data_IF_071916639401
#
_entry.id   IF_071916639401
#
_cell.length_a   1.000
_cell.length_b   1.000
_cell.length_c   1.000
_cell.angle_alpha   90.00
_cell.angle_beta   90.00
_cell.angle_gamma   90.00
#
_symmetry.space_group_name_H-M   'P 1'
#
loop_
_entity.id
_entity.type
_entity.pdbx_description
1 polymer ?
#
# COMPACT_ATOMS: atom_id res chain seq x y z
N UNK A 1 18.86 6.14 -31.03
CA UNK A 1 17.63 6.71 -31.07
C UNK A 1 16.73 6.50 -29.64
N UNK A 2 16.74 7.49 -29.26
CA UNK A 2 16.13 7.73 -27.74
C UNK A 2 14.94 7.64 -27.88
N UNK A 3 14.07 6.62 -27.08
CA UNK A 3 12.78 6.35 -26.71
C UNK A 3 12.52 7.27 -25.67
N UNK A 4 11.19 8.30 -25.79
CA UNK A 4 11.28 9.24 -24.51
C UNK A 4 9.86 8.72 -24.75
N UNK A 5 9.21 7.83 -23.46
CA UNK A 5 7.75 7.38 -23.50
C UNK A 5 7.29 8.24 -21.97
N UNK A 6 6.13 8.55 -22.35
CA UNK A 6 5.57 9.37 -20.96
C UNK A 6 4.35 8.18 -20.71
N UNK A 7 4.52 8.01 -19.20
CA UNK A 7 3.54 7.52 -18.19
C UNK A 7 2.70 8.25 -18.33
N UNK A 8 0.77 8.08 -17.71
CA UNK A 8 -0.20 9.05 -17.29
C UNK A 8 0.02 8.21 -15.63
N UNK A 9 0.56 8.48 -14.59
CA UNK A 9 0.11 8.20 -13.12
C UNK A 9 -0.60 8.65 -11.98
N UNK A 10 -1.38 7.78 -11.65
CA UNK A 10 -2.41 8.51 -10.83
C UNK A 10 -1.54 8.70 -8.94
N UNK A 11 -1.52 9.47 -8.05
CA UNK A 11 -0.94 8.83 -6.61
C UNK A 11 -2.02 9.27 -5.87
N UNK A 12 -2.22 8.33 -5.16
CA UNK A 12 -3.77 8.00 -4.06
C UNK A 12 -2.99 8.32 -2.33
N UNK A 13 -3.32 9.45 -2.05
CA UNK A 13 -2.99 9.00 -0.31
C UNK A 13 -3.93 9.23 0.63
N UNK A 14 -4.21 8.33 1.26
CA UNK A 14 -5.28 7.95 2.41
C UNK A 14 -4.83 8.38 3.67
N UNK A 15 -4.82 8.82 4.58
CA UNK A 15 -4.25 9.25 5.59
C UNK A 15 -5.49 9.07 6.89
N UNK A 16 -5.76 8.92 8.05
CA UNK A 16 -6.34 8.92 8.32
C UNK A 16 -6.01 10.37 9.42
N UNK A 17 -7.08 11.53 9.72
CA UNK A 17 -7.25 12.55 10.47
C UNK A 17 -7.22 12.63 11.82
N UNK A 18 -8.18 12.96 12.28
CA UNK A 18 -8.35 13.36 14.20
C UNK A 18 -9.39 11.71 13.74
N UNK A 19 -8.94 11.04 15.26
CA UNK A 19 -9.30 9.62 15.62
C UNK A 19 -9.83 10.08 17.01
N UNK A 20 -11.41 9.58 17.38
CA UNK A 20 -11.77 9.14 18.28
C UNK A 20 -11.51 8.16 18.97
N UNK A 21 -11.33 7.12 18.38
CA UNK A 21 -10.62 5.94 18.85
C UNK A 21 -9.46 4.72 17.72
N UNK A 22 -8.84 4.45 17.99
CA UNK A 22 -7.62 3.43 17.32
C UNK A 22 -8.88 2.68 16.78
N UNK A 23 -9.79 1.64 17.15
CA UNK A 23 -11.27 0.88 16.61
C UNK A 23 -12.25 1.51 15.35
N UNK A 24 -12.38 2.71 15.61
CA UNK A 24 -13.24 3.56 14.58
C UNK A 24 -12.10 3.92 13.29
N UNK A 25 -10.72 4.29 13.80
CA UNK A 25 -9.73 4.62 12.77
C UNK A 25 -9.51 3.47 11.50
N UNK A 26 -9.32 2.01 12.56
CA UNK A 26 -8.78 1.05 11.28
C UNK A 26 -10.49 0.45 10.60
N UNK A 27 -11.79 1.12 11.46
CA UNK A 27 -13.16 0.78 10.24
C UNK A 27 -13.02 2.02 9.36
N UNK A 28 -12.91 2.80 9.34
CA UNK A 28 -12.47 4.04 8.95
C UNK A 28 -11.85 3.72 7.84
N UNK A 29 -10.39 3.05 7.75
CA UNK A 29 -9.32 2.52 7.16
C UNK A 29 -9.43 1.58 6.35
N UNK A 30 -10.67 0.55 6.52
CA UNK A 30 -10.98 -0.25 6.02
C UNK A 30 -11.76 -0.18 4.74
N UNK A 31 -13.47 0.97 5.45
CA UNK A 31 -13.91 1.47 4.19
C UNK A 31 -13.02 2.07 3.18
N UNK A 32 -12.47 3.14 3.35
CA UNK A 32 -12.04 3.61 2.39
C UNK A 32 -11.21 2.83 1.09
N UNK A 33 -10.52 2.19 1.93
CA UNK A 33 -9.40 1.15 1.29
C UNK A 33 -10.42 0.27 -0.32
N UNK A 34 -12.07 -0.41 1.23
CA UNK A 34 -12.55 -1.17 0.18
C UNK A 34 -13.03 -0.19 -0.83
N UNK A 35 -13.69 1.07 -0.67
CA UNK A 35 -14.19 1.80 -1.49
C UNK A 35 -13.50 2.36 -2.73
N UNK A 36 -11.89 1.93 -2.33
CA UNK A 36 -10.75 2.76 -3.22
C UNK A 36 -10.39 0.81 -4.27
N UNK A 37 -10.29 0.31 -3.77
CA UNK A 37 -10.43 -1.18 -4.29
C UNK A 37 -12.17 -1.17 -5.75
N UNK A 38 -12.77 -0.82 -4.94
CA UNK A 38 -14.50 -1.38 -5.69
C UNK A 38 -14.89 -0.51 -6.59
N UNK A 39 -14.43 1.01 -6.41
CA UNK A 39 -15.02 2.18 -6.97
C UNK A 39 -14.83 2.35 -8.73
N UNK A 40 -16.01 2.28 -9.69
CA UNK A 40 -15.70 2.04 -11.03
C UNK A 40 -15.02 3.28 -11.53
N UNK A 41 -14.53 4.71 -10.91
CA UNK A 41 -13.87 5.36 -11.15
C UNK A 41 -12.35 4.95 -10.93
N UNK A 42 -11.85 4.20 -9.69
CA UNK A 42 -10.56 3.22 -10.06
C UNK A 42 -10.41 2.31 -11.08
N UNK A 43 -11.64 1.44 -11.08
CA UNK A 43 -11.70 0.24 -11.90
C UNK A 43 -11.99 0.39 -13.57
N UNK A 44 -12.41 1.29 -13.88
CA UNK A 44 -12.55 1.97 -15.27
C UNK A 44 -11.04 2.91 -15.28
N UNK A 45 -10.01 3.61 -14.70
CA UNK A 45 -9.27 4.21 -15.14
C UNK A 45 -8.11 3.48 -15.66
N UNK A 46 -7.31 2.76 -16.47
CA UNK A 46 -6.39 2.83 -17.25
C UNK A 46 -4.89 3.44 -16.23
N UNK A 47 -5.34 3.96 -15.77
CA UNK A 47 -4.06 4.73 -14.82
C UNK A 47 -3.21 3.48 -13.46
N UNK A 48 -1.92 3.68 -14.13
CA UNK A 48 -0.99 3.23 -12.90
C UNK A 48 -1.03 3.83 -11.78
N UNK A 49 -1.05 3.35 -10.64
CA UNK A 49 -1.43 4.12 -9.46
C UNK A 49 -0.62 3.77 -8.74
N UNK A 50 0.21 4.65 -7.51
CA UNK A 50 1.01 5.18 -6.29
C UNK A 50 -0.24 4.80 -5.09
N UNK A 51 -0.23 4.10 -4.27
CA UNK A 51 -0.81 4.14 -3.10
C UNK A 51 0.05 4.51 -2.02
N UNK A 52 -0.39 5.38 -1.42
CA UNK A 52 0.48 5.72 0.20
C UNK A 52 -0.51 5.36 1.23
N UNK A 53 -0.62 5.07 2.13
CA UNK A 53 -1.33 4.69 3.02
C UNK A 53 -0.54 4.96 4.37
N UNK A 54 -0.72 6.04 5.43
CA UNK A 54 -0.47 6.38 6.41
C UNK A 54 -1.14 5.38 7.67
N UNK A 55 -0.20 4.72 8.28
CA UNK A 55 -0.45 3.67 9.37
C UNK A 55 -0.14 4.53 10.52
N UNK A 56 0.35 5.82 10.48
CA UNK A 56 1.37 6.17 12.15
C UNK A 56 0.09 6.64 13.10
N UNK A 57 -0.95 6.29 13.01
CA UNK A 57 -2.05 6.66 14.42
C UNK A 57 -2.40 5.58 14.94
N UNK A 58 -2.19 4.41 14.33
CA UNK A 58 -2.15 2.92 14.48
C UNK A 58 -0.89 1.92 15.44
N UNK A 59 -1.50 1.53 16.10
CA UNK A 59 -0.61 0.31 16.79
C UNK A 59 -0.83 -0.47 16.80
N UNK A 60 -1.99 -1.31 16.41
CA UNK A 60 -2.68 -2.48 16.04
C UNK A 60 -2.60 -2.44 14.70
N UNK A 61 -3.27 -3.74 14.01
CA UNK A 61 -3.64 -4.29 12.96
C UNK A 61 -4.70 -5.22 13.15
N UNK A 62 -5.72 -5.04 12.45
CA UNK A 62 -6.96 -6.52 12.31
C UNK A 62 -6.65 -7.17 10.67
N UNK A 63 -6.76 -8.49 11.24
CA UNK A 63 -7.22 -9.26 9.93
C UNK A 63 -7.59 -9.23 8.82
N UNK A 64 -8.99 -8.06 8.86
CA UNK A 64 -9.79 -7.61 7.73
C UNK A 64 -8.60 -6.47 6.50
N UNK A 65 -7.81 -5.61 7.64
CA UNK A 65 -7.07 -4.26 7.04
C UNK A 65 -5.67 -5.76 5.87
N UNK A 66 -5.15 -6.69 6.71
CA UNK A 66 -4.40 -7.53 6.29
C UNK A 66 -4.82 -8.52 5.17
N UNK A 67 -5.98 -8.65 4.80
CA UNK A 67 -6.62 -9.32 3.94
C UNK A 67 -6.61 -8.21 2.37
N UNK A 68 -7.34 -6.81 3.01
CA UNK A 68 -7.33 -5.91 1.92
C UNK A 68 -5.81 -5.63 1.47
N UNK A 69 -5.39 -5.41 2.27
CA UNK A 69 -3.83 -4.95 1.39
C UNK A 69 -3.09 -6.58 0.67
N UNK A 70 -3.17 -7.52 0.95
CA UNK A 70 -3.62 -8.65 0.00
C UNK A 70 -3.87 -8.52 -1.53
N UNK A 71 -4.90 -8.13 -1.39
CA UNK A 71 -5.92 -7.84 -2.16
C UNK A 71 -5.14 -6.23 -3.11
N UNK A 72 -4.83 -5.56 -2.93
CA UNK A 72 -4.64 -4.34 -3.41
C UNK A 72 -3.04 -4.64 -3.74
N UNK A 73 -2.19 -5.41 -3.50
CA UNK A 73 -0.91 -6.04 -3.93
C UNK A 73 -1.31 -6.81 -5.03
N UNK A 74 -1.78 -7.21 -4.97
CA UNK A 74 -2.44 -8.53 -6.54
C UNK A 74 -2.78 -7.48 -7.65
N UNK A 75 -3.56 -6.10 -7.55
CA UNK A 75 -3.97 -5.53 -8.26
C UNK A 75 -2.98 -4.85 -9.15
N UNK A 76 -3.12 -5.52 -10.47
CA UNK A 76 -2.49 -5.10 -11.44
C UNK A 76 -1.82 -3.46 -12.00
N UNK A 77 -3.16 -2.68 -11.65
CA UNK A 77 -3.11 -1.16 -11.20
C UNK A 77 -2.09 -0.49 -10.34
N UNK A 78 -2.23 -1.35 -9.38
CA UNK A 78 -0.88 -1.05 -8.46
C UNK A 78 0.21 -0.66 -9.21
N UNK A 79 1.10 0.12 -8.79
CA UNK A 79 2.87 -0.06 -8.77
C UNK A 79 3.22 0.23 -7.93
N UNK A 80 2.88 0.83 -6.87
CA UNK A 80 3.47 0.71 -5.99
C UNK A 80 2.14 1.57 -4.45
N UNK A 81 2.80 0.17 -3.39
CA UNK A 81 1.79 0.36 -2.38
C UNK A 81 2.79 0.92 -1.58
N UNK A 82 2.85 2.24 -0.49
CA UNK A 82 3.91 2.53 0.25
C UNK A 82 2.61 2.70 1.59
N UNK A 83 3.71 1.84 2.71
CA UNK A 83 2.71 1.52 3.78
C UNK A 83 3.80 3.16 4.86
N UNK A 84 3.01 3.61 5.23
CA UNK A 84 4.38 4.86 5.79
C UNK A 84 3.89 5.05 7.40
N UNK A 85 4.81 5.17 8.48
CA UNK A 85 4.42 5.25 9.73
C UNK A 85 4.48 4.32 10.55
N UNK A 86 4.87 3.05 10.09
CA UNK A 86 4.22 1.88 10.79
C UNK A 86 4.93 2.01 11.96
N UNK A 87 4.39 1.57 13.11
CA UNK A 87 4.89 1.35 14.46
C UNK A 87 5.79 -0.25 14.65
N UNK A 88 6.52 -0.45 15.30
CA UNK A 88 6.98 -1.70 15.14
C UNK A 88 6.27 -2.84 15.19
N UNK A 89 5.45 -2.95 16.19
CA UNK A 89 4.22 -4.07 16.15
C UNK A 89 3.40 -4.42 15.18
N UNK A 90 2.94 -3.23 14.47
CA UNK A 90 2.18 -3.28 13.10
C UNK A 90 3.35 -4.06 12.20
N UNK A 91 4.47 -3.78 12.16
CA UNK A 91 5.16 -3.71 10.86
C UNK A 91 5.53 -5.72 11.15
N UNK A 92 5.64 -5.99 12.65
CA UNK A 92 6.00 -7.00 12.78
C UNK A 92 4.47 -8.07 12.51
N UNK A 93 2.93 -7.69 12.47
CA UNK A 93 2.01 -8.54 12.00
C UNK A 93 2.16 -8.58 10.70
N UNK A 94 2.55 -7.19 9.51
CA UNK A 94 2.13 -7.33 8.56
C UNK A 94 3.42 -8.66 8.10
N UNK A 95 4.59 -8.47 8.15
CA UNK A 95 5.52 -9.37 8.15
C UNK A 95 5.13 -10.63 8.27
N UNK A 96 4.62 -11.27 9.38
CA UNK A 96 4.24 -12.21 9.88
C UNK A 96 3.30 -12.38 8.45
N UNK A 97 2.73 -12.01 8.38
CA UNK A 97 1.20 -12.53 7.24
C UNK A 97 1.82 -12.62 5.87
N UNK A 98 3.01 -11.83 5.50
CA UNK A 98 3.54 -12.19 4.43
C UNK A 98 3.38 -10.38 3.29
N UNK A 99 2.62 -9.33 4.14
CA UNK A 99 1.69 -8.07 3.22
C UNK A 99 3.56 -7.65 2.95
N UNK A 100 4.38 -7.63 4.04
CA UNK A 100 5.83 -6.85 3.84
C UNK A 100 6.79 -7.99 4.07
N UNK A 101 7.82 -7.80 3.17
CA UNK A 101 9.12 -9.00 3.23
C UNK A 101 10.17 -8.23 3.15
N UNK A 102 11.14 -9.14 3.92
CA UNK A 102 12.54 -8.41 4.29
C UNK A 102 13.36 -8.18 2.77
N UNK A 103 13.31 -7.25 1.75
CA UNK A 103 14.30 -6.84 0.67
C UNK A 103 12.75 -7.00 -0.33
N UNK A 104 11.48 -6.57 0.26
CA UNK A 104 10.44 -6.88 -0.64
C UNK A 104 10.45 -8.49 -1.82
N UNK A 105 11.43 -9.05 -1.33
CA UNK A 105 11.34 -10.86 -2.13
C UNK A 105 9.92 -11.48 -1.27
N UNK A 106 8.67 -12.61 -2.13
CA UNK A 106 8.17 -12.58 -1.61
C UNK A 106 8.99 -14.47 -1.91
N UNK A 107 8.37 -15.08 -0.46
CA UNK A 107 9.02 -16.16 0.23
C UNK A 107 9.33 -17.09 -0.59
N UNK A 108 10.63 -18.15 -0.84
CA UNK A 108 10.83 -18.67 -1.72
C UNK A 108 10.10 -19.94 -2.71
N UNK A 109 8.81 -20.23 -1.47
CA UNK A 109 7.46 -21.32 -2.36
C UNK A 109 6.72 -20.42 -3.01
N UNK A 110 6.84 -19.09 -3.17
CA UNK A 110 5.87 -18.24 -3.56
C UNK A 110 6.10 -17.97 -5.58
N UNK A 111 5.23 -18.40 -6.14
CA UNK A 111 5.21 -18.07 -7.66
C UNK A 111 5.57 -16.90 -8.29
N UNK A 112 6.39 -16.94 -9.26
CA UNK A 112 7.15 -15.72 -9.65
C UNK A 112 6.01 -14.16 -9.22
N UNK A 113 5.01 -14.55 -10.46
CA UNK A 113 4.21 -13.37 -9.89
C UNK A 113 3.68 -12.91 -8.35
N UNK A 114 3.78 -13.61 -7.83
CA UNK A 114 3.43 -13.13 -6.47
C UNK A 114 4.57 -12.53 -5.86
N UNK A 115 5.73 -13.16 -6.02
CA UNK A 115 7.15 -12.20 -5.64
C UNK A 115 6.90 -11.20 -6.23
N UNK A 116 6.97 -10.88 -7.36
CA UNK A 116 6.99 -9.58 -8.56
C UNK A 116 5.77 -8.49 -8.00
N UNK A 117 4.71 -9.28 -7.23
CA UNK A 117 3.49 -8.24 -6.90
C UNK A 117 4.26 -7.75 -5.44
N UNK A 118 4.63 -8.67 -4.38
CA UNK A 118 5.31 -8.08 -3.60
C UNK A 118 6.30 -7.62 -3.09
N UNK A 119 7.29 -7.27 -4.39
CA UNK A 119 8.26 -6.05 -4.76
C UNK A 119 7.68 -4.73 -5.17
N UNK A 120 6.40 -4.49 -5.19
CA UNK A 120 5.66 -3.10 -4.83
C UNK A 120 5.50 -2.63 -3.58
N UNK A 121 5.60 -3.50 -3.05
CA UNK A 121 5.41 -2.89 -0.94
C UNK A 121 6.34 -2.19 -0.54
N UNK A 122 6.46 -0.84 -0.45
CA UNK A 122 7.63 0.05 0.90
C UNK A 122 7.17 0.55 1.61
N UNK A 123 7.78 0.04 2.81
CA UNK A 123 7.48 1.22 3.82
C UNK A 123 8.49 2.00 4.24
N UNK A 124 7.75 3.29 4.73
CA UNK A 124 8.44 4.63 4.83
C UNK A 124 8.37 4.77 6.24
N UNK A 125 9.12 5.40 7.06
CA UNK A 125 8.93 6.30 8.08
C UNK A 125 7.76 7.30 8.36
N UNK A 126 7.75 8.25 7.16
CA UNK A 126 6.97 9.22 7.28
C UNK A 126 5.92 9.30 6.34
N UNK A 127 4.97 9.75 5.72
CA UNK A 127 4.55 9.85 4.14
C UNK A 127 5.02 10.94 3.45
N UNK A 128 5.64 11.97 4.05
CA UNK A 128 6.66 12.86 3.47
C UNK A 128 7.46 11.98 2.63
N UNK A 129 8.63 11.19 3.04
CA UNK A 129 9.52 10.27 2.82
C UNK A 129 8.81 9.85 1.52
N UNK A 130 7.72 8.92 1.60
CA UNK A 130 6.99 8.31 0.54
C UNK A 130 6.67 8.66 -0.43
N UNK A 131 6.01 10.16 -0.55
CA UNK A 131 5.72 10.74 -1.89
C UNK A 131 7.07 11.49 -2.34
N UNK A 132 8.21 11.68 -2.11
CA UNK A 132 9.58 12.16 -2.25
C UNK A 132 10.06 10.57 -3.15
N UNK A 133 9.71 9.63 -2.90
CA UNK A 133 10.17 8.66 -3.63
C UNK A 133 9.85 8.77 -5.34
N UNK A 134 8.57 9.47 -5.70
CA UNK A 134 8.06 9.75 -6.79
C UNK A 134 9.23 10.51 -7.72
N UNK A 135 9.53 11.64 -7.06
CA UNK A 135 10.83 12.41 -7.68
C UNK A 135 11.87 11.94 -7.13
N UNK A 136 12.45 11.16 -8.09
CA UNK A 136 14.01 11.19 -7.70
C UNK A 136 15.08 12.03 -8.27
N UNK A 137 15.55 12.91 -7.06
CA UNK A 137 16.39 13.97 -8.07
C UNK A 137 17.35 13.37 -8.85
#
# INVERSE_FOLDING_TARGET
MTEIRVSDGRVCIIKAGELDSVKEGLEAMKKVLIDFTTSDRVQDSNLDTFLFVDLSPFNIINSSLIGIFGSIIMDRKIQLLGLCGLQPAVEDILKRFGVITEGGVGKAFASDKIKSNLSKVMVFKTMQEGLACLNPD
#
